data_IF_286611960618
#
_entry.id   IF_286611960618
#
_cell.length_a   1.000
_cell.length_b   1.000
_cell.length_c   1.000
_cell.angle_alpha   90.00
_cell.angle_beta   90.00
_cell.angle_gamma   90.00
#
_symmetry.space_group_name_H-M   'P 1'
#
loop_
_entity.id
_entity.type
_entity.pdbx_description
1 polymer ?
#
# COMPACT_ATOMS: atom_id res chain seq x y z
N UNK A 1 33.44 63.31 -24.08
CA UNK A 1 34.61 62.38 -24.64
C UNK A 1 34.32 61.24 -24.15
N UNK A 2 34.31 60.10 -25.14
CA UNK A 2 33.93 60.06 -26.71
C UNK A 2 34.71 58.40 -27.13
N UNK A 3 34.07 57.65 -27.70
CA UNK A 3 33.83 56.14 -28.93
C UNK A 3 35.40 55.62 -28.05
N UNK A 4 35.11 54.43 -28.64
CA UNK A 4 34.74 53.32 -29.40
C UNK A 4 34.19 51.58 -28.68
N UNK A 5 33.44 51.19 -28.62
CA UNK A 5 32.41 50.61 -29.80
C UNK A 5 33.25 50.17 -30.71
N UNK A 6 33.13 47.86 -30.51
CA UNK A 6 33.51 47.67 -31.86
C UNK A 6 32.12 46.52 -31.64
N UNK A 7 31.28 45.90 -32.35
CA UNK A 7 30.93 46.66 -33.73
C UNK A 7 32.15 45.31 -34.39
N UNK A 8 31.22 44.01 -35.14
CA UNK A 8 29.53 43.26 -34.71
C UNK A 8 29.68 42.37 -35.78
N UNK A 9 28.70 41.61 -36.03
CA UNK A 9 28.23 40.49 -36.92
C UNK A 9 28.72 39.67 -37.90
N UNK A 10 28.01 38.36 -37.76
CA UNK A 10 27.08 38.34 -38.98
C UNK A 10 26.37 37.13 -39.55
N UNK A 11 24.98 36.51 -39.43
CA UNK A 11 24.54 36.29 -40.90
C UNK A 11 24.27 34.49 -40.13
N UNK A 12 22.88 33.91 -40.09
CA UNK A 12 22.27 32.99 -40.94
C UNK A 12 22.83 31.94 -41.45
N UNK A 13 22.20 30.65 -40.76
CA UNK A 13 21.46 30.18 -42.26
C UNK A 13 20.60 28.92 -41.05
N UNK A 14 19.07 29.06 -41.56
CA UNK A 14 17.99 27.59 -41.74
C UNK A 14 18.78 27.31 -43.21
N UNK A 15 18.07 26.00 -43.18
CA UNK A 15 16.99 25.47 -44.39
C UNK A 15 16.00 24.66 -43.88
N UNK A 16 14.72 24.35 -44.38
CA UNK A 16 13.71 23.87 -44.17
C UNK A 16 13.34 22.56 -45.00
N UNK A 17 12.32 21.71 -44.68
CA UNK A 17 11.85 20.55 -45.54
C UNK A 17 12.70 19.23 -45.18
N UNK A 18 12.05 18.25 -45.13
CA UNK A 18 11.36 17.08 -46.09
C UNK A 18 11.22 15.90 -45.05
N UNK A 19 10.01 15.31 -44.98
CA UNK A 19 8.03 15.23 -44.94
C UNK A 19 7.48 14.06 -45.31
N UNK A 20 6.91 13.52 -44.68
CA UNK A 20 5.47 12.26 -44.94
C UNK A 20 6.71 11.00 -45.29
N UNK A 21 5.79 9.45 -45.03
CA UNK A 21 4.74 9.31 -44.62
C UNK A 21 4.14 8.78 -43.24
N UNK A 22 2.66 8.72 -43.45
CA UNK A 22 2.37 7.56 -42.33
C UNK A 22 1.49 6.52 -43.28
N UNK A 23 1.43 5.29 -43.00
CA UNK A 23 0.54 4.47 -44.01
C UNK A 23 -0.78 4.39 -43.04
N UNK A 24 -1.63 4.71 -43.61
CA UNK A 24 -2.76 4.56 -43.22
C UNK A 24 -3.48 3.19 -44.85
N UNK A 25 -4.81 2.68 -44.46
CA UNK A 25 -5.64 2.11 -45.46
C UNK A 25 -5.31 0.58 -45.62
N UNK A 26 -6.27 -0.17 -46.02
CA UNK A 26 -7.82 0.02 -44.95
C UNK A 26 -8.81 -1.33 -45.77
N UNK A 27 -9.99 -0.89 -44.38
CA UNK A 27 -10.72 -1.97 -44.51
C UNK A 27 -11.74 -2.26 -45.52
N UNK A 28 -12.32 -3.10 -45.56
CA UNK A 28 -13.44 -3.75 -46.39
C UNK A 28 -13.75 -5.64 -46.39
N UNK A 29 -14.62 -6.19 -45.74
CA UNK A 29 -15.78 -6.17 -45.46
C UNK A 29 -17.50 -7.04 -45.30
N UNK A 30 -17.52 -7.77 -44.45
CA UNK A 30 -18.65 -8.85 -44.07
C UNK A 30 -18.82 -9.69 -44.60
N UNK A 31 -19.84 -10.87 -45.01
CA UNK A 31 -19.80 -12.06 -43.84
C UNK A 31 -19.61 -13.07 -44.95
N UNK A 32 -19.76 -14.45 -44.28
CA UNK A 32 -20.88 -15.59 -44.54
C UNK A 32 -20.39 -16.94 -43.73
N UNK A 33 -21.15 -17.74 -43.94
CA UNK A 33 -21.79 -19.25 -43.02
C UNK A 33 -20.46 -20.06 -43.18
N UNK A 34 -20.58 -21.13 -41.47
CA UNK A 34 -20.21 -22.52 -42.25
C UNK A 34 -18.88 -23.05 -42.09
N UNK A 35 -19.67 -24.53 -41.29
CA UNK A 35 -18.77 -25.57 -41.28
C UNK A 35 -17.56 -26.36 -40.76
N UNK A 36 -17.53 -27.13 -39.85
CA UNK A 36 -16.47 -27.62 -39.20
C UNK A 36 -15.48 -27.70 -39.03
N UNK A 37 -14.21 -28.46 -37.88
CA UNK A 37 -15.02 -29.39 -36.72
C UNK A 37 -13.91 -29.08 -35.46
N UNK A 38 -14.03 -29.28 -34.40
CA UNK A 38 -14.53 -30.38 -34.15
C UNK A 38 -14.03 -31.06 -31.99
N UNK A 39 -15.10 -30.72 -31.11
CA UNK A 39 -14.79 -30.92 -29.85
C UNK A 39 -15.08 -32.06 -29.09
N UNK A 40 -13.90 -32.90 -27.98
CA UNK A 40 -14.74 -34.11 -27.78
C UNK A 40 -15.88 -33.73 -26.16
N UNK A 41 -16.81 -34.23 -26.36
CA UNK A 41 -18.02 -34.13 -24.92
C UNK A 41 -17.73 -35.72 -24.65
N UNK A 42 -18.09 -36.06 -22.99
CA UNK A 42 -18.34 -37.01 -22.44
C UNK A 42 -19.56 -37.07 -22.16
N UNK A 43 -20.22 -38.42 -22.32
CA UNK A 43 -21.44 -38.88 -22.37
C UNK A 43 -21.96 -38.53 -21.08
N UNK A 44 -23.30 -38.05 -20.70
CA UNK A 44 -24.53 -38.10 -19.59
C UNK A 44 -25.93 -38.72 -19.88
N UNK A 45 -26.17 -39.82 -19.57
CA UNK A 45 -27.61 -40.38 -19.52
C UNK A 45 -27.75 -41.25 -17.97
N UNK A 46 -28.96 -41.54 -17.90
CA UNK A 46 -30.56 -40.64 -18.25
C UNK A 46 -31.87 -41.61 -17.74
N UNK A 47 -32.09 -41.19 -16.82
CA UNK A 47 -33.74 -41.41 -16.51
C UNK A 47 -34.01 -42.37 -16.80
N UNK A 48 -35.61 -42.50 -16.28
CA UNK A 48 -36.27 -41.67 -15.84
C UNK A 48 -37.53 -42.07 -14.59
N UNK A 49 -38.15 -40.95 -14.20
CA UNK A 49 -39.83 -40.98 -13.93
C UNK A 49 -40.93 -40.46 -13.30
N UNK A 50 -41.69 -39.80 -13.27
CA UNK A 50 -42.58 -38.95 -12.26
C UNK A 50 -42.20 -38.34 -10.98
N UNK A 51 -43.88 -37.64 -11.11
CA UNK A 51 -44.40 -36.58 -10.53
C UNK A 51 -45.17 -37.02 -9.09
N UNK A 52 -45.70 -36.66 -7.98
CA UNK A 52 -46.49 -36.15 -6.96
C UNK A 52 -46.75 -35.93 -5.89
N UNK A 53 -47.34 -34.57 -5.34
CA UNK A 53 -47.44 -34.35 -3.88
C UNK A 53 -48.24 -35.68 -3.09
N UNK A 54 -48.05 -35.81 -1.77
CA UNK A 54 -48.80 -35.93 -0.70
C UNK A 54 -47.96 -36.58 0.81
N UNK A 55 -48.84 -35.93 2.10
CA UNK A 55 -48.77 -36.88 2.73
C UNK A 55 -49.96 -36.51 3.67
N UNK A 56 -50.43 -37.66 4.56
CA UNK A 56 -49.82 -37.57 5.76
C UNK A 56 -49.32 -38.84 6.60
N UNK A 57 -49.25 -38.42 8.04
CA UNK A 57 -49.26 -39.77 9.29
C UNK A 57 -48.89 -41.46 9.09
N UNK A 58 -48.24 -42.26 10.47
CA UNK A 58 -48.37 -42.94 10.43
C UNK A 58 -47.16 -43.82 11.31
N UNK A 59 -47.04 -43.84 12.83
CA UNK A 59 -46.89 -44.71 13.85
C UNK A 59 -45.71 -45.60 13.24
N UNK A 60 -44.47 -45.89 14.15
CA UNK A 60 -44.00 -46.43 15.31
C UNK A 60 -43.45 -47.72 14.16
N UNK A 61 -41.87 -48.08 14.11
CA UNK A 61 -41.33 -49.40 14.77
C UNK A 61 -39.47 -49.31 14.62
N UNK A 62 -39.07 -49.34 15.91
CA UNK A 62 -37.70 -49.05 15.73
C UNK A 62 -36.75 -50.59 15.12
N UNK A 63 -35.70 -49.45 14.91
CA UNK A 63 -34.51 -50.41 14.05
C UNK A 63 -33.31 -49.52 14.56
N UNK A 64 -32.46 -50.56 14.67
CA UNK A 64 -31.05 -50.16 15.35
C UNK A 64 -29.73 -49.46 14.59
N UNK A 65 -30.28 -48.21 14.23
CA UNK A 65 -29.13 -47.62 13.75
C UNK A 65 -27.94 -47.48 14.57
N UNK A 66 -26.42 -48.06 13.75
CA UNK A 66 -25.23 -48.02 13.93
C UNK A 66 -24.66 -46.97 14.37
N UNK A 67 -24.41 -46.16 14.99
CA UNK A 67 -23.96 -44.80 15.10
C UNK A 67 -22.31 -44.22 14.36
N UNK A 68 -21.84 -43.71 13.25
CA UNK A 68 -20.47 -43.98 12.93
C UNK A 68 -20.91 -42.82 11.89
N UNK A 69 -20.27 -41.44 11.57
CA UNK A 69 -19.31 -41.33 12.65
C UNK A 69 -19.51 -39.82 12.70
N UNK A 70 -19.75 -38.98 14.19
CA UNK A 70 -20.15 -37.66 14.38
C UNK A 70 -19.03 -36.14 13.60
N UNK A 71 -18.34 -36.76 13.29
CA UNK A 71 -16.57 -36.32 13.00
C UNK A 71 -17.11 -35.23 11.88
N UNK A 72 -17.89 -35.10 10.33
CA UNK A 72 -18.48 -34.27 9.67
C UNK A 72 -19.38 -33.51 9.90
N UNK A 73 -20.06 -33.84 11.04
CA UNK A 73 -20.79 -32.50 11.48
C UNK A 73 -20.25 -31.60 12.24
N UNK A 74 -19.27 -31.92 13.03
CA UNK A 74 -18.55 -31.30 13.96
C UNK A 74 -17.53 -30.39 13.08
N UNK A 75 -17.00 -30.70 11.91
CA UNK A 75 -15.83 -30.20 11.09
C UNK A 75 -16.59 -29.53 10.68
N UNK A 76 -18.16 -29.63 9.90
CA UNK A 76 -18.68 -28.61 9.65
C UNK A 76 -19.56 -27.38 10.28
N UNK A 77 -19.74 -28.11 11.83
CA UNK A 77 -19.96 -26.61 13.03
C UNK A 77 -18.64 -25.92 12.67
N UNK A 78 -17.48 -26.36 12.94
CA UNK A 78 -16.31 -25.46 13.60
C UNK A 78 -16.13 -24.58 12.20
N UNK A 79 -16.23 -25.88 10.89
CA UNK A 79 -15.63 -24.13 10.00
C UNK A 79 -16.79 -23.76 9.45
N UNK A 80 -18.21 -23.68 10.10
CA UNK A 80 -19.19 -22.54 10.10
C UNK A 80 -18.70 -21.87 11.48
N UNK A 81 -18.24 -22.04 12.43
CA UNK A 81 -18.17 -21.24 13.78
C UNK A 81 -16.66 -20.09 13.10
N UNK A 82 -15.72 -21.05 12.26
CA UNK A 82 -14.74 -19.95 11.93
C UNK A 82 -14.87 -19.29 10.63
N UNK A 83 -15.78 -19.96 10.09
CA UNK A 83 -15.87 -18.71 8.79
C UNK A 83 -16.92 -17.45 9.66
N UNK A 84 -17.84 -17.70 10.36
CA UNK A 84 -18.34 -16.37 11.08
C UNK A 84 -17.62 -15.85 11.61
N UNK A 85 -16.70 -16.09 12.61
CA UNK A 85 -15.58 -15.36 13.23
C UNK A 85 -14.63 -14.56 11.99
N UNK A 86 -14.14 -15.13 11.37
CA UNK A 86 -13.23 -14.23 9.97
C UNK A 86 -14.27 -13.12 9.85
N UNK A 87 -15.36 -13.51 8.75
CA UNK A 87 -16.27 -12.43 8.62
C UNK A 87 -16.59 -11.71 9.74
N UNK A 88 -17.08 -12.08 10.44
CA UNK A 88 -17.15 -10.70 12.15
C UNK A 88 -15.82 -9.98 11.93
N UNK A 89 -14.18 -10.83 12.01
CA UNK A 89 -13.54 -9.88 12.01
C UNK A 89 -12.83 -8.80 10.74
N UNK A 90 -13.11 -9.38 9.35
CA UNK A 90 -13.42 -8.27 8.37
C UNK A 90 -14.45 -7.32 8.22
N UNK A 91 -15.54 -7.66 9.26
CA UNK A 91 -16.59 -6.80 9.02
C UNK A 91 -15.87 -5.54 10.00
N UNK A 92 -15.49 -5.76 11.35
CA UNK A 92 -14.97 -5.02 12.36
C UNK A 92 -13.60 -4.56 11.56
N UNK A 93 -13.13 -4.73 10.75
CA UNK A 93 -11.92 -3.93 9.58
C UNK A 93 -12.62 -3.30 9.32
N UNK A 94 -13.44 -3.17 8.38
CA UNK A 94 -14.30 -2.85 7.26
C UNK A 94 -14.92 -1.47 8.40
N UNK A 95 -15.36 -1.19 9.51
CA UNK A 95 -16.29 -0.78 10.18
C UNK A 95 -14.55 0.79 10.69
N UNK A 96 -13.69 0.17 10.72
CA UNK A 96 -12.78 0.90 11.47
C UNK A 96 -12.25 1.43 10.55
N UNK A 97 -11.92 0.89 8.90
CA UNK A 97 -11.83 1.73 7.62
C UNK A 97 -12.30 2.78 7.40
N UNK A 98 -13.95 2.45 7.53
CA UNK A 98 -15.09 3.62 7.40
C UNK A 98 -14.96 4.98 7.96
N UNK A 99 -14.43 4.68 9.31
CA UNK A 99 -13.98 5.99 10.51
C UNK A 99 -12.78 6.37 9.90
N UNK A 100 -12.14 6.08 9.57
CA UNK A 100 -10.90 6.15 8.86
C UNK A 100 -10.46 7.68 8.04
N UNK A 101 -11.39 6.42 6.68
CA UNK A 101 -11.76 7.14 5.26
C UNK A 101 -12.59 8.60 5.76
N UNK A 102 -13.74 8.31 6.71
CA UNK A 102 -14.32 9.75 6.99
C UNK A 102 -13.84 10.87 7.49
N UNK A 103 -12.99 10.53 8.40
CA UNK A 103 -12.15 12.05 9.38
C UNK A 103 -11.03 12.12 8.41
N UNK A 104 -10.93 11.49 7.51
CA UNK A 104 -10.09 11.39 6.31
C UNK A 104 -10.51 13.13 5.10
N UNK A 105 -11.76 12.53 4.82
CA UNK A 105 -12.82 12.90 3.74
C UNK A 105 -12.98 14.32 4.31
N UNK A 106 -13.31 14.52 5.66
CA UNK A 106 -14.15 15.55 6.92
C UNK A 106 -12.55 16.16 6.97
N UNK A 107 -11.58 16.44 6.51
CA UNK A 107 -10.09 17.25 6.75
C UNK A 107 -9.63 16.33 8.03
N UNK A 108 -9.86 15.93 8.95
CA UNK A 108 -9.52 15.58 10.39
C UNK A 108 -8.36 14.80 10.21
N UNK A 109 -7.37 14.53 9.69
CA UNK A 109 -6.35 14.24 8.91
C UNK A 109 -5.36 13.14 10.69
N UNK A 110 -5.45 14.35 11.68
CA UNK A 110 -4.63 14.12 12.89
C UNK A 110 -5.60 13.06 13.84
N UNK A 111 -7.03 12.98 13.89
CA UNK A 111 -8.11 11.96 14.18
C UNK A 111 -7.62 10.72 13.54
N UNK A 112 -7.88 10.67 12.24
CA UNK A 112 -7.57 9.73 11.01
C UNK A 112 -6.27 9.26 11.65
N UNK A 113 -5.06 10.06 11.40
CA UNK A 113 -3.87 8.76 11.63
C UNK A 113 -3.90 8.71 13.23
N UNK A 114 -4.67 8.72 14.23
CA UNK A 114 -4.32 8.40 15.82
C UNK A 114 -5.62 6.89 15.50
N UNK A 115 -6.65 7.01 15.14
CA UNK A 115 -7.92 5.88 14.99
C UNK A 115 -6.90 4.74 14.26
N UNK A 116 -5.68 5.44 13.39
CA UNK A 116 -4.81 3.83 12.43
C UNK A 116 -4.10 3.65 13.66
N UNK A 117 -3.33 4.67 14.11
CA UNK A 117 -2.27 4.21 14.97
C UNK A 117 -2.65 3.25 16.31
N UNK A 118 -4.11 3.94 16.95
CA UNK A 118 -4.16 3.22 17.54
C UNK A 118 -5.50 2.23 17.82
N UNK A 119 -5.26 1.18 16.02
CA UNK A 119 -6.15 0.51 16.27
C UNK A 119 -6.09 -1.17 15.98
N UNK A 120 -4.49 -1.39 16.39
CA UNK A 120 -3.47 -2.65 16.20
C UNK A 120 -4.08 -3.63 15.00
N UNK A 121 -4.19 -3.18 13.72
CA UNK A 121 -4.22 -3.63 12.92
C UNK A 121 -3.87 -2.24 11.58
N UNK A 122 -2.67 -1.74 12.01
CA UNK A 122 -1.59 -0.97 11.33
C UNK A 122 -1.98 -1.01 9.79
N UNK A 123 -1.18 -2.67 9.66
CA UNK A 123 -0.47 -3.12 8.45
C UNK A 123 -2.13 -2.84 7.45
N UNK A 124 -3.65 -3.55 7.53
CA UNK A 124 -4.02 -3.92 7.01
C UNK A 124 -4.95 -2.74 6.69
N UNK A 125 -4.90 -1.54 7.30
CA UNK A 125 -5.98 -0.23 7.22
C UNK A 125 -4.87 0.60 6.31
N UNK A 126 -3.40 0.25 6.66
CA UNK A 126 -2.48 1.19 5.70
C UNK A 126 -3.07 0.77 4.15
N UNK A 127 -2.48 -0.62 3.89
CA UNK A 127 -2.82 -0.98 2.65
C UNK A 127 -4.29 -1.11 1.77
N UNK A 128 -5.24 -1.17 2.32
CA UNK A 128 -6.53 -0.79 2.27
C UNK A 128 -7.35 0.59 2.33
N UNK A 129 -6.94 1.16 2.77
CA UNK A 129 -7.46 2.89 3.44
C UNK A 129 -6.16 4.00 2.49
N UNK A 130 -5.13 3.92 3.95
CA UNK A 130 -3.89 4.93 3.71
C UNK A 130 -3.21 5.38 2.10
N UNK A 131 -2.54 4.09 1.63
CA UNK A 131 -1.98 4.04 0.20
C UNK A 131 -2.89 4.42 -0.80
N UNK A 132 -4.25 4.53 -0.52
CA UNK A 132 -4.83 5.04 -1.97
C UNK A 132 -5.25 6.34 -2.11
N UNK A 133 -4.48 7.39 -0.74
CA UNK A 133 -4.02 8.45 -1.01
C UNK A 133 -2.79 8.98 -1.03
N UNK A 134 -2.86 10.06 -2.17
CA UNK A 134 -1.41 11.12 -2.16
C UNK A 134 -0.42 11.38 -0.67
N UNK A 135 0.96 10.43 -0.52
CA UNK A 135 1.31 11.23 0.73
C UNK A 135 1.65 12.52 0.90
N UNK A 136 1.52 13.41 0.02
CA UNK A 136 1.26 15.00 -0.09
C UNK A 136 0.23 15.51 1.04
N UNK A 137 -0.90 14.83 1.09
CA UNK A 137 -1.82 15.34 1.34
C UNK A 137 -1.75 15.21 3.42
N UNK A 138 -0.56 14.43 3.66
CA UNK A 138 -0.51 14.76 5.04
C UNK A 138 0.50 15.55 5.37
N UNK A 139 1.17 16.37 4.58
CA UNK A 139 1.92 17.25 5.17
C UNK A 139 1.65 18.15 6.11
N UNK A 140 0.83 18.10 6.05
CA UNK A 140 0.18 19.05 7.15
C UNK A 140 0.28 18.51 8.69
N UNK A 141 0.70 17.30 9.26
CA UNK A 141 0.91 16.83 10.22
C UNK A 141 1.48 17.46 11.01
N UNK A 142 1.71 17.61 12.59
CA UNK A 142 2.22 17.72 13.59
C UNK A 142 3.87 16.76 13.70
N UNK A 143 5.47 17.40 14.02
CA UNK A 143 6.24 16.60 13.76
C UNK A 143 6.14 15.69 14.19
N UNK A 144 5.32 15.26 15.80
CA UNK A 144 5.24 14.33 16.53
C UNK A 144 4.45 13.05 15.84
N UNK A 145 3.38 13.35 14.78
CA UNK A 145 2.67 12.81 14.35
C UNK A 145 3.13 12.42 13.37
N UNK A 146 4.01 12.62 12.62
CA UNK A 146 5.07 12.33 11.41
C UNK A 146 6.08 11.83 11.98
N UNK A 147 6.42 11.20 13.23
CA UNK A 147 7.53 10.56 13.63
C UNK A 147 6.68 9.32 14.43
N UNK A 148 5.46 9.62 14.51
CA UNK A 148 4.44 7.84 14.69
C UNK A 148 4.25 7.62 13.03
N UNK A 149 3.96 8.03 12.57
CA UNK A 149 3.81 7.89 10.99
C UNK A 149 5.16 6.72 10.49
N UNK A 150 6.42 7.26 10.61
CA UNK A 150 7.11 6.86 10.30
C UNK A 150 7.74 5.17 11.04
N UNK A 151 7.58 5.69 12.52
CA UNK A 151 7.33 4.57 13.52
C UNK A 151 6.87 2.89 13.06
N UNK A 152 5.69 3.65 12.54
CA UNK A 152 4.63 2.57 12.94
C UNK A 152 4.90 2.17 11.37
N UNK A 153 5.34 2.36 10.31
CA UNK A 153 5.69 1.97 9.11
C UNK A 153 7.19 1.37 9.16
N UNK A 154 7.90 1.64 9.40
CA UNK A 154 9.20 1.29 9.75
C UNK A 154 9.40 -0.19 10.65
N UNK A 155 8.25 -0.18 11.73
CA UNK A 155 8.24 -1.24 12.40
C UNK A 155 8.10 -2.62 12.02
N UNK A 156 6.94 -2.80 11.09
CA UNK A 156 6.53 -3.94 10.14
C UNK A 156 7.24 -3.91 8.81
N UNK A 157 7.71 -3.35 8.31
CA UNK A 157 8.63 -2.59 6.96
C UNK A 157 9.37 -3.87 6.35
N UNK A 158 9.17 -4.79 5.18
CA UNK A 158 9.90 -6.08 4.45
C UNK A 158 9.53 -6.08 3.07
N UNK A 159 9.34 -6.88 2.63
CA UNK A 159 9.56 -6.59 0.87
C UNK A 159 7.91 -7.47 0.97
N UNK A 160 7.07 -6.30 0.15
CA UNK A 160 5.18 -6.77 -0.26
C UNK A 160 5.16 -5.82 -1.08
N UNK A 161 3.79 -6.41 -1.96
CA UNK A 161 3.38 -5.93 -2.85
C UNK A 161 2.67 -3.95 -2.82
N UNK A 162 2.96 -3.40 -1.89
CA UNK A 162 2.54 -2.19 -1.09
C UNK A 162 4.11 -1.27 -0.28
N UNK A 163 5.39 -2.10 -0.78
CA UNK A 163 6.57 -1.51 -0.35
C UNK A 163 6.56 -0.05 -1.00
N UNK A 164 6.59 0.28 -2.27
CA UNK A 164 6.66 1.36 -2.95
C UNK A 164 5.76 2.45 -2.35
N UNK A 165 4.54 2.06 -1.77
CA UNK A 165 3.60 3.17 -1.30
C UNK A 165 4.54 3.33 0.49
N UNK A 166 4.56 2.57 1.16
CA UNK A 166 5.31 2.26 2.08
C UNK A 166 6.76 3.11 2.37
N UNK A 167 7.23 3.33 0.96
CA UNK A 167 8.56 4.08 1.47
C UNK A 167 8.36 6.01 0.44
N UNK A 168 7.05 5.69 0.06
CA UNK A 168 6.90 7.41 -0.36
C UNK A 168 6.33 7.92 0.74
N UNK A 169 5.09 6.94 1.75
CA UNK A 169 5.11 8.08 2.99
C UNK A 169 5.70 7.93 4.15
N UNK A 170 6.72 7.07 3.72
CA UNK A 170 7.92 7.31 4.37
C UNK A 170 8.72 8.27 4.30
N UNK A 171 8.91 8.84 2.97
CA UNK A 171 9.62 10.13 1.95
C UNK A 171 9.30 11.10 2.70
N UNK A 172 7.30 11.25 2.15
CA UNK A 172 6.92 12.35 2.90
C UNK A 172 7.31 12.83 4.39
N UNK A 173 7.00 11.84 5.44
CA UNK A 173 7.19 11.82 6.74
C UNK A 173 8.68 12.14 7.05
N UNK A 174 9.59 12.15 6.52
CA UNK A 174 10.83 11.79 6.43
C UNK A 174 11.11 13.65 5.98
N UNK A 175 10.95 13.79 5.32
CA UNK A 175 10.73 15.35 4.70
C UNK A 175 10.15 16.39 5.73
N UNK A 176 9.08 15.63 5.94
CA UNK A 176 8.20 16.66 6.39
C UNK A 176 8.75 17.23 7.74
N UNK A 177 8.99 16.11 8.78
CA UNK A 177 9.63 16.04 9.68
C UNK A 177 10.75 16.98 10.21
N UNK A 178 11.73 16.49 9.15
CA UNK A 178 12.58 17.40 9.13
C UNK A 178 12.65 18.95 8.92
N UNK A 179 11.79 19.46 7.89
CA UNK A 179 11.39 20.71 7.70
C UNK A 179 10.65 21.31 9.10
N UNK A 180 10.35 20.88 9.75
CA UNK A 180 9.53 21.23 10.75
C UNK A 180 10.61 21.51 12.21
N UNK A 181 11.54 20.82 12.38
CA UNK A 181 12.57 20.57 13.75
C UNK A 181 12.85 21.79 13.97
N UNK A 182 13.20 23.13 12.93
CA UNK A 182 13.66 24.38 13.53
C UNK A 182 12.76 25.13 14.11
N UNK A 183 11.16 25.08 13.79
CA UNK A 183 10.67 25.73 14.45
C UNK A 183 9.60 25.44 15.46
N UNK A 184 9.74 24.04 15.66
CA UNK A 184 9.16 23.21 16.30
C UNK A 184 9.86 23.98 18.37
N UNK A 185 8.90 23.90 18.92
CA UNK A 185 8.86 24.37 20.19
C UNK A 185 9.16 23.57 21.41
N UNK A 186 10.72 23.16 21.61
CA UNK A 186 11.23 21.99 21.97
C UNK A 186 11.41 22.36 23.50
N UNK A 187 11.20 23.38 24.07
CA UNK A 187 11.19 24.14 25.20
C UNK A 187 10.48 23.15 26.73
N UNK A 188 9.35 22.65 26.27
CA UNK A 188 8.20 21.78 26.93
C UNK A 188 9.27 20.63 27.91
N UNK A 189 8.30 20.42 29.05
CA UNK A 189 8.52 19.20 29.82
C UNK A 189 7.93 18.20 28.93
N UNK A 190 8.94 17.03 28.61
CA UNK A 190 9.47 15.72 28.33
C UNK A 190 9.90 15.75 27.21
N UNK A 191 10.97 17.30 26.81
CA UNK A 191 11.32 17.16 25.08
C UNK A 191 12.54 16.34 25.27
N UNK A 192 13.48 15.86 26.04
CA UNK A 192 14.49 14.60 25.88
C UNK A 192 13.91 13.59 25.91
N UNK A 193 13.27 13.06 26.39
CA UNK A 193 12.18 11.62 26.31
C UNK A 193 11.93 11.84 24.56
N UNK A 194 11.70 12.62 24.12
CA UNK A 194 10.63 12.79 22.48
C UNK A 194 12.02 12.73 21.85
N UNK A 195 13.44 13.71 21.99
CA UNK A 195 14.37 13.31 20.93
C UNK A 195 14.50 12.00 20.91
N UNK A 196 14.43 11.42 22.35
CA UNK A 196 15.02 9.92 22.21
C UNK A 196 14.59 8.95 21.72
N UNK A 197 13.08 9.09 21.76
CA UNK A 197 12.12 8.33 20.70
C UNK A 197 12.49 8.69 19.23
N UNK A 198 12.61 10.17 18.62
CA UNK A 198 12.85 10.54 17.64
C UNK A 198 14.38 10.04 17.04
N UNK A 199 15.20 9.52 17.60
CA UNK A 199 16.52 9.37 17.19
C UNK A 199 16.07 7.57 17.10
N UNK A 200 15.36 7.00 18.23
CA UNK A 200 15.30 5.68 17.98
C UNK A 200 14.47 5.31 16.57
N UNK A 201 13.33 5.80 16.51
CA UNK A 201 12.67 6.17 15.42
C UNK A 201 13.90 5.97 13.95
N UNK A 202 14.49 6.84 13.95
CA UNK A 202 15.36 7.61 13.17
C UNK A 202 16.39 6.74 12.53
N UNK A 203 16.94 5.83 13.83
CA UNK A 203 17.90 5.00 13.62
C UNK A 203 16.97 3.16 13.03
N UNK A 204 16.33 3.29 14.01
CA UNK A 204 15.12 2.18 13.60
C UNK A 204 15.10 1.99 11.68
N UNK A 205 14.66 3.65 10.90
CA UNK A 205 14.03 3.56 10.00
C UNK A 205 15.47 3.04 9.05
N UNK A 206 16.62 3.89 9.33
CA UNK A 206 17.89 3.72 8.68
C UNK A 206 18.03 2.08 8.53
N UNK A 207 17.86 1.30 9.65
CA UNK A 207 18.32 -0.02 9.62
C UNK A 207 17.87 -0.90 9.29
N UNK A 208 16.23 -0.71 9.13
CA UNK A 208 14.90 -1.38 7.99
C UNK A 208 14.90 -0.76 6.30
N UNK A 209 15.66 0.39 5.85
CA UNK A 209 16.06 1.00 5.10
C UNK A 209 16.66 0.25 4.37
N UNK A 210 18.17 0.39 4.88
CA UNK A 210 19.67 0.02 4.40
C UNK A 210 19.96 -1.55 3.47
N UNK A 211 18.98 -2.72 4.12
CA UNK A 211 18.70 -3.71 3.52
C UNK A 211 18.19 -3.64 1.42
N UNK A 212 17.26 -3.13 1.68
CA UNK A 212 16.72 -2.36 0.81
C UNK A 212 17.66 -1.54 -0.75
N UNK A 213 18.72 -1.00 -0.11
CA UNK A 213 19.22 -0.42 -0.86
C UNK A 213 20.50 -1.50 -1.15
N UNK A 214 21.05 -2.18 0.04
CA UNK A 214 21.86 -3.42 -0.57
C UNK A 214 21.31 -4.50 -1.68
N UNK A 215 19.96 -4.74 -1.21
CA UNK A 215 19.72 -6.05 -2.12
C UNK A 215 19.09 -5.46 -3.88
N UNK A 216 19.28 -3.96 -4.10
CA UNK A 216 19.01 -3.44 -5.28
C UNK A 216 20.50 -3.18 -5.88
N UNK A 217 22.03 -3.39 -5.28
CA UNK A 217 22.96 -3.23 -5.56
C UNK A 217 23.56 -4.40 -7.03
N UNK A 218 22.82 -5.69 -7.17
CA UNK A 218 23.01 -6.32 -7.71
C UNK A 218 22.57 -6.46 -9.01
N UNK A 219 22.39 -5.27 -9.87
CA UNK A 219 22.16 -4.59 -11.31
C UNK A 219 20.82 -5.59 -11.90
N UNK A 220 20.69 -6.70 -11.37
CA UNK A 220 19.25 -7.39 -11.19
C UNK A 220 18.57 -7.54 -9.99
N UNK A 221 17.43 -6.77 -8.96
CA UNK A 221 16.80 -7.23 -7.82
C UNK A 221 16.05 -8.64 -8.13
N UNK A 222 16.54 -9.56 -7.29
CA UNK A 222 16.41 -11.10 -7.52
C UNK A 222 14.86 -10.68 -6.56
N UNK A 223 14.32 -9.88 -6.29
CA UNK A 223 13.06 -9.60 -5.56
C UNK A 223 12.36 -8.68 -6.65
N UNK A 224 10.78 -9.16 -6.57
CA UNK A 224 10.55 -8.13 -7.54
C UNK A 224 9.51 -7.29 -6.86
N UNK A 225 10.08 -7.02 -5.46
CA UNK A 225 9.29 -5.74 -4.86
C UNK A 225 9.98 -4.34 -5.03
N UNK A 226 11.59 -4.93 -4.81
CA UNK A 226 12.27 -3.96 -4.90
C UNK A 226 12.50 -3.32 -6.32
N UNK A 227 12.18 -4.04 -7.78
CA UNK A 227 12.49 -3.85 -8.99
C UNK A 227 11.76 -2.32 -9.56
N UNK A 228 10.53 -1.98 -8.37
CA UNK A 228 9.89 -0.82 -8.70
C UNK A 228 10.17 0.18 -7.66
N UNK A 229 11.70 0.32 -6.87
CA UNK A 229 11.85 1.24 -5.86
C UNK A 229 13.43 1.63 -6.72
N UNK A 230 13.16 3.32 -6.34
CA UNK A 230 13.92 4.06 -6.49
C UNK A 230 15.34 4.01 -5.55
N UNK A 231 16.59 3.62 -5.47
CA UNK A 231 17.52 3.15 -4.68
C UNK A 231 18.11 5.21 -4.68
N UNK A 232 18.22 5.84 -5.30
CA UNK A 232 18.22 7.24 -4.47
C UNK A 232 17.16 7.89 -3.41
N UNK A 233 16.01 7.53 -3.87
CA UNK A 233 15.31 7.70 -2.68
C UNK A 233 15.80 6.81 -1.31
N UNK A 234 15.61 6.10 -1.31
CA UNK A 234 15.86 4.96 -0.36
C UNK A 234 16.98 5.76 0.29
N UNK A 235 18.31 6.02 -0.21
CA UNK A 235 19.71 6.43 -0.14
C UNK A 235 19.33 8.08 0.83
N UNK A 236 18.04 8.79 0.26
CA UNK A 236 17.92 10.31 0.67
C UNK A 236 17.05 9.87 1.84
N UNK A 237 16.04 8.76 2.25
CA UNK A 237 15.36 8.61 3.25
C UNK A 237 16.98 8.20 4.30
N UNK A 238 17.87 7.43 3.76
CA UNK A 238 19.14 7.32 5.10
C UNK A 238 19.38 8.17 5.45
N UNK A 239 19.92 9.37 4.34
CA UNK A 239 21.03 10.22 4.62
C UNK A 239 20.29 11.47 5.57
N UNK A 240 18.68 11.65 4.91
CA UNK A 240 18.25 12.64 5.90
C UNK A 240 17.99 12.27 7.38
N UNK A 241 17.71 11.09 7.10
CA UNK A 241 17.11 10.73 8.44
C UNK A 241 18.35 10.92 9.36
N UNK A 242 19.85 10.07 9.22
CA UNK A 242 20.75 10.73 10.00
C UNK A 242 21.49 11.90 10.07
N UNK A 243 21.38 13.04 9.00
CA UNK A 243 21.43 14.40 9.31
C UNK A 243 20.60 14.67 10.42
N UNK A 244 19.08 14.50 10.12
CA UNK A 244 17.82 14.65 11.48
C UNK A 244 18.68 14.45 12.68
N UNK A 245 18.77 13.11 12.60
CA UNK A 245 19.25 12.68 13.92
C UNK A 245 21.04 13.32 14.68
N UNK A 246 21.63 13.73 13.96
CA UNK A 246 22.99 14.40 14.22
C UNK A 246 22.11 16.04 14.67
N UNK A 247 21.84 16.22 14.24
CA UNK A 247 21.38 17.56 14.32
C UNK A 247 20.87 17.62 16.20
N UNK A 248 20.10 16.46 16.16
CA UNK A 248 19.57 16.41 17.81
C UNK A 248 20.25 15.93 18.77
N UNK A 249 21.34 14.98 18.17
CA UNK A 249 22.66 15.00 19.06
C UNK A 249 23.52 16.39 19.05
N UNK A 250 23.57 17.69 18.47
CA UNK A 250 23.85 18.80 18.46
C UNK A 250 23.14 19.44 19.87
N UNK A 251 21.84 19.20 19.34
CA UNK A 251 21.00 20.04 20.96
C UNK A 251 21.35 19.57 21.93
N UNK A 252 21.52 17.94 21.67
CA UNK A 252 22.35 17.65 23.64
C UNK A 252 23.78 17.82 23.88
N UNK A 253 24.05 18.57 23.14
CA UNK A 253 25.26 19.18 23.88
C UNK A 253 25.25 20.34 24.26
N UNK A 254 24.50 21.71 23.88
CA UNK A 254 24.63 22.94 24.71
C UNK A 254 23.45 22.94 26.02
N UNK A 255 23.45 21.87 26.81
CA UNK A 255 23.21 21.68 27.84
C UNK A 255 24.67 21.45 28.60
#
# INVERSE_FOLDING_TARGET
MGHQSYGGHSISNKPSSTGYPASQAASHGQPYHNNHMGSPHYVRGGGPNSQLISSPQGSVAPSEQVPVPAVSTLAGAFANQRNKSEAEVDHELQQRIRIIEQAIQEGRLQEAMIQWIQSGRETEIFQRCLCRYSPSRFDSLPPLMLLVVIATISKDLKPNPRLKEEIEWIEMAVRTFGENIPSYEWEQQGFREVIQSALQTLQLLVNKVRPFIDGIQDGYPTDPFLANLERSKLEWIVRTSEHIAQSFSGIRHYD
#
